data_IF_661994271138
#
_entry.id   IF_661994271138
#
_cell.length_a   1.000
_cell.length_b   1.000
_cell.length_c   1.000
_cell.angle_alpha   90.00
_cell.angle_beta   90.00
_cell.angle_gamma   90.00
#
_symmetry.space_group_name_H-M   'P 1'
#
loop_
_entity.id
_entity.type
_entity.pdbx_description
1 polymer ?
#
# COMPACT_ATOMS: atom_id res chain seq x y z
N UNK A 1 6.95 -10.12 9.83
CA UNK A 1 6.48 -11.42 9.39
C UNK A 1 5.80 -12.15 8.11
N UNK A 2 6.77 -12.95 7.72
CA UNK A 2 5.95 -13.41 6.42
C UNK A 2 4.40 -13.77 6.76
N UNK A 3 3.06 -13.19 5.92
CA UNK A 3 2.10 -13.87 6.13
C UNK A 3 2.36 -15.39 5.47
N UNK A 4 1.51 -16.10 5.88
CA UNK A 4 0.78 -17.72 4.68
C UNK A 4 -0.28 -16.55 4.10
N UNK A 5 -0.02 -17.73 2.60
CA UNK A 5 -1.26 -17.08 1.58
C UNK A 5 -2.85 -17.88 2.21
N UNK A 6 -2.72 -18.75 3.11
CA UNK A 6 -4.00 -19.40 3.51
C UNK A 6 -4.76 -18.44 4.71
N UNK A 7 -3.95 -17.48 4.92
CA UNK A 7 -4.57 -17.04 6.19
C UNK A 7 -4.99 -16.06 5.88
N UNK A 8 -4.57 -14.88 4.74
CA UNK A 8 -4.84 -14.36 3.24
C UNK A 8 -5.96 -14.73 3.19
N UNK A 9 -6.68 -16.07 2.27
CA UNK A 9 -7.65 -16.41 1.73
C UNK A 9 -8.64 -16.39 2.92
N UNK A 10 -8.07 -16.87 3.94
CA UNK A 10 -9.05 -16.98 4.89
C UNK A 10 -9.63 -15.88 5.16
N UNK A 11 -8.95 -14.30 5.41
CA UNK A 11 -9.44 -13.13 5.68
C UNK A 11 -10.27 -12.47 4.84
N UNK A 12 -10.04 -13.37 3.45
CA UNK A 12 -10.84 -12.46 2.56
C UNK A 12 -12.14 -13.51 2.52
N UNK A 13 -12.16 -14.26 2.79
CA UNK A 13 -13.93 -14.76 3.15
C UNK A 13 -14.46 -14.23 4.46
N UNK A 14 -13.75 -14.27 4.81
CA UNK A 14 -14.59 -12.81 6.03
C UNK A 14 -14.66 -11.86 5.51
N UNK A 15 -14.23 -10.79 4.90
CA UNK A 15 -14.38 -10.02 4.16
C UNK A 15 -15.06 -9.92 3.22
N UNK A 16 -15.40 -10.83 2.59
CA UNK A 16 -16.72 -10.95 2.10
C UNK A 16 -18.36 -10.86 2.37
N UNK A 17 -18.05 -12.08 3.40
CA UNK A 17 -18.97 -12.46 4.34
C UNK A 17 -19.33 -10.83 5.20
N UNK A 18 -18.21 -10.10 5.82
CA UNK A 18 -18.79 -9.14 6.48
C UNK A 18 -18.88 -7.89 5.87
N UNK A 19 -18.88 -7.60 4.36
CA UNK A 19 -19.19 -6.76 3.31
C UNK A 19 -20.28 -7.01 2.62
N UNK A 20 -21.17 -8.10 3.02
CA UNK A 20 -22.14 -8.80 2.57
C UNK A 20 -23.44 -8.16 3.59
N UNK A 21 -22.97 -8.34 4.90
CA UNK A 21 -23.65 -7.88 5.81
C UNK A 21 -23.90 -6.87 6.85
N UNK A 22 -22.55 -5.65 6.32
CA UNK A 22 -22.25 -4.50 6.64
C UNK A 22 -22.48 -3.85 5.84
N UNK A 23 -23.54 -2.26 6.01
CA UNK A 23 -23.39 -1.31 4.83
C UNK A 23 -22.29 0.02 5.67
N UNK A 24 -21.63 -0.47 6.68
CA UNK A 24 -20.16 0.52 7.05
C UNK A 24 -19.11 0.34 6.41
N UNK A 25 -18.46 0.68 5.67
CA UNK A 25 -17.31 0.40 4.99
C UNK A 25 -16.26 0.96 5.72
N UNK A 26 -16.35 2.35 6.04
CA UNK A 26 -14.98 2.79 6.85
C UNK A 26 -14.69 1.65 7.72
N UNK A 27 -15.23 1.18 8.48
CA UNK A 27 -14.63 -0.31 9.22
C UNK A 27 -13.95 -1.42 8.83
N UNK A 28 -14.03 -1.45 7.38
CA UNK A 28 -13.39 -2.89 6.98
C UNK A 28 -12.23 -2.59 7.00
N UNK A 29 -11.67 -1.54 6.83
CA UNK A 29 -10.04 -1.40 6.95
C UNK A 29 -9.37 -1.52 8.13
N UNK A 30 -9.55 -1.44 8.85
CA UNK A 30 -9.28 -1.41 10.36
C UNK A 30 -9.54 -3.39 10.94
N UNK A 31 -10.40 -4.08 10.09
CA UNK A 31 -10.44 -5.14 10.62
C UNK A 31 -9.75 -6.06 9.36
N UNK A 32 -9.67 -5.78 8.28
CA UNK A 32 -8.92 -6.79 7.12
C UNK A 32 -7.57 -5.10 6.34
N UNK A 33 -6.93 -4.96 7.35
CA UNK A 33 -6.14 -3.65 6.82
C UNK A 33 -4.98 -4.55 5.70
N UNK A 34 -5.31 -5.74 5.38
CA UNK A 34 -4.48 -6.49 4.46
C UNK A 34 -5.22 -6.28 2.79
N UNK A 35 -7.20 -6.45 3.19
CA UNK A 35 -7.27 -5.86 2.25
C UNK A 35 -8.15 -4.80 1.51
N UNK A 36 -8.09 -4.06 2.17
CA UNK A 36 -9.11 -2.68 2.22
C UNK A 36 -8.69 -1.95 3.23
N UNK A 37 -7.76 -1.75 4.17
CA UNK A 37 -7.02 -0.79 4.60
C UNK A 37 -5.22 -1.11 4.19
N UNK A 38 -4.61 -0.53 5.38
CA UNK A 38 -3.51 -0.33 5.45
C UNK A 38 -2.61 -1.49 5.86
N UNK A 39 -1.47 -2.15 5.96
CA UNK A 39 -0.90 -2.88 6.81
C UNK A 39 0.33 -2.37 7.39
N UNK A 40 0.60 -1.14 7.45
CA UNK A 40 0.89 -0.17 7.54
C UNK A 40 0.43 1.34 7.73
N UNK A 41 -0.22 1.66 8.79
CA UNK A 41 -0.56 2.41 9.32
C UNK A 41 0.20 4.03 9.18
N UNK A 42 0.03 4.45 8.24
CA UNK A 42 1.41 5.97 8.36
C UNK A 42 0.12 7.06 8.56
N UNK A 43 1.10 7.98 9.09
CA UNK A 43 -0.05 9.33 9.78
C UNK A 43 0.08 10.41 8.44
N UNK A 44 -0.60 10.87 8.51
CA UNK A 44 -0.59 12.41 7.34
C UNK A 44 0.75 13.30 7.45
N UNK A 45 1.04 12.83 8.92
CA UNK A 45 2.66 13.90 9.30
C UNK A 45 3.78 13.08 8.75
N UNK A 46 3.93 11.98 8.56
CA UNK A 46 4.86 11.06 7.93
C UNK A 46 4.99 11.33 6.45
N UNK A 47 3.79 11.21 5.76
CA UNK A 47 3.73 11.86 4.12
C UNK A 47 4.70 13.12 4.03
N UNK A 48 4.09 14.33 4.95
CA UNK A 48 4.47 15.27 4.25
C UNK A 48 5.93 15.82 5.50
N UNK A 49 5.77 14.89 6.05
CA UNK A 49 7.74 14.88 6.63
C UNK A 49 8.85 14.13 5.38
N UNK A 50 8.55 13.25 4.72
CA UNK A 50 9.25 12.70 3.95
C UNK A 50 9.19 13.70 2.55
N UNK A 51 8.19 14.23 2.33
CA UNK A 51 7.74 15.59 0.76
C UNK A 51 8.61 16.67 1.19
N UNK A 52 8.44 17.18 2.69
CA UNK A 52 9.22 18.24 3.48
C UNK A 52 11.12 17.80 2.73
N UNK A 53 11.44 16.83 3.20
CA UNK A 53 12.81 16.32 3.23
C UNK A 53 13.12 16.06 2.00
N UNK A 54 12.35 15.76 1.12
CA UNK A 54 12.87 15.56 -0.25
C UNK A 54 12.97 16.23 -0.82
N UNK A 55 12.38 17.83 -0.64
CA UNK A 55 12.23 18.87 -1.12
C UNK A 55 13.12 20.21 -0.79
N UNK A 56 13.53 19.67 0.26
CA UNK A 56 14.69 20.41 1.07
C UNK A 56 15.96 20.20 0.41
N UNK A 57 16.23 18.69 -0.45
CA UNK A 57 17.49 18.35 -0.84
C UNK A 57 17.50 18.92 -2.36
N UNK A 58 16.57 19.00 -3.19
CA UNK A 58 15.86 18.78 -4.58
C UNK A 58 15.03 20.21 -4.76
N UNK A 59 14.78 20.90 -5.51
CA UNK A 59 13.61 21.79 -5.83
C UNK A 59 12.86 20.44 -7.15
N UNK A 60 13.47 19.35 -7.73
CA UNK A 60 12.60 18.38 -8.49
C UNK A 60 12.98 17.19 -8.08
N UNK A 61 12.72 17.17 -6.69
CA UNK A 61 12.95 15.47 -5.99
C UNK A 61 12.24 14.20 -6.88
N UNK A 62 13.23 13.80 -6.68
CA UNK A 62 12.97 11.95 -7.12
C UNK A 62 12.67 10.79 -5.87
N UNK A 63 11.95 10.55 -5.51
CA UNK A 63 11.83 9.36 -4.56
C UNK A 63 11.34 8.13 -4.97
N UNK A 64 12.25 6.84 -4.33
CA UNK A 64 11.78 5.36 -4.14
C UNK A 64 11.42 4.75 -2.74
N UNK A 65 9.91 3.89 -3.32
CA UNK A 65 9.48 3.87 -1.77
C UNK A 65 10.47 2.48 -1.68
N UNK A 66 10.74 1.43 -1.33
CA UNK A 66 11.25 -0.02 -1.15
C UNK A 66 10.44 -0.89 0.04
N UNK A 67 10.27 -1.57 -0.44
CA UNK A 67 9.03 -2.63 0.48
C UNK A 67 7.90 -1.84 0.22
N UNK A 68 7.14 -1.16 -0.65
CA UNK A 68 6.65 -0.21 -0.87
C UNK A 68 5.01 -1.01 -0.76
N UNK A 69 5.13 -2.26 -0.31
CA UNK A 69 4.01 -3.05 -0.65
C UNK A 69 2.89 -3.03 -1.94
N UNK A 70 1.58 -3.00 -1.57
CA UNK A 70 -0.05 -2.33 -2.80
C UNK A 70 0.79 -0.86 -2.62
N UNK A 71 1.24 -0.32 -2.28
CA UNK A 71 1.43 1.13 -2.53
C UNK A 71 0.64 2.73 -2.09
N UNK A 72 0.34 2.19 -0.72
CA UNK A 72 -0.83 2.82 -0.51
C UNK A 72 -0.18 4.37 0.61
N UNK A 73 1.24 4.16 1.02
CA UNK A 73 2.44 5.04 1.23
C UNK A 73 2.44 5.96 0.04
N UNK A 74 2.90 5.24 -0.31
CA UNK A 74 3.65 5.73 -2.00
C UNK A 74 2.54 7.03 -2.85
N UNK A 75 1.41 6.24 -2.62
CA UNK A 75 0.24 6.92 -3.42
C UNK A 75 0.23 8.36 -2.75
N UNK A 76 -0.03 8.41 -1.27
CA UNK A 76 0.19 9.84 -0.72
C UNK A 76 1.34 10.69 -0.72
N UNK A 77 2.25 10.04 -0.88
CA UNK A 77 3.25 10.74 -1.62
C UNK A 77 3.52 11.14 -3.09
N UNK A 78 2.95 10.43 -3.55
CA UNK A 78 2.85 10.93 -5.23
C UNK A 78 2.05 12.27 -5.46
N UNK A 79 0.91 12.63 -4.35
CA UNK A 79 0.19 13.50 -4.65
C UNK A 79 1.27 15.18 -4.65
N UNK A 80 2.38 14.53 -3.85
CA UNK A 80 3.31 15.72 -3.51
C UNK A 80 4.62 15.97 -4.71
N UNK A 81 4.99 14.57 -5.09
CA UNK A 81 5.51 14.03 -5.72
C UNK A 81 5.40 13.28 -6.65
N UNK A 82 4.75 13.49 -7.87
CA UNK A 82 4.39 12.46 -8.26
C UNK A 82 5.40 11.73 -9.65
N UNK A 83 6.15 12.20 -9.42
CA UNK A 83 7.63 10.53 -10.22
C UNK A 83 7.73 9.54 -9.05
N UNK A 84 7.52 9.84 -8.17
CA UNK A 84 7.85 8.65 -7.32
C UNK A 84 7.33 7.66 -7.50
N UNK A 85 8.14 6.42 -7.05
CA UNK A 85 8.13 4.88 -7.87
C UNK A 85 7.93 4.24 -6.47
N UNK A 86 7.73 2.72 -6.72
CA UNK A 86 7.58 1.99 -5.51
C UNK A 86 8.70 0.60 -6.27
N UNK A 87 9.16 -0.04 -5.09
CA UNK A 87 9.59 -1.33 -5.90
C UNK A 87 9.02 -2.74 -4.17
N UNK A 88 8.97 -3.38 -5.11
CA UNK A 88 8.14 -4.80 -3.80
C UNK A 88 9.03 -5.46 -4.44
N UNK A 89 9.17 -6.60 -3.65
CA UNK A 89 9.72 -7.79 -3.98
C UNK A 89 8.43 -9.37 -4.30
N UNK A 90 7.50 -8.71 -3.86
CA UNK A 90 6.59 -10.07 -4.22
C UNK A 90 5.22 -9.17 -4.41
N UNK A 91 4.88 -9.96 -5.92
CA UNK A 91 3.58 -9.11 -6.74
C UNK A 91 2.11 -9.52 -6.40
N UNK A 92 2.40 -10.74 -5.71
CA UNK A 92 1.29 -11.28 -5.17
C UNK A 92 0.42 -10.57 -4.36
N UNK A 93 -0.27 -10.06 -3.85
CA UNK A 93 -0.90 -8.64 -3.27
C UNK A 93 -1.47 -8.47 -4.37
N UNK A 94 -0.90 -7.96 -5.00
CA UNK A 94 -2.07 -7.44 -5.85
C UNK A 94 -2.91 -8.72 -7.15
N UNK A 95 -2.47 -9.50 -6.95
CA UNK A 95 -3.00 -10.51 -8.06
C UNK A 95 -3.77 -11.49 -7.04
N UNK A 96 -3.58 -11.85 -5.75
CA UNK A 96 -4.65 -12.75 -5.13
C UNK A 96 -5.91 -11.81 -4.82
N UNK A 97 -6.32 -10.85 -4.75
CA UNK A 97 -7.24 -10.00 -4.35
C UNK A 97 -7.71 -9.45 -5.40
N UNK A 98 -7.32 -9.58 -6.58
CA UNK A 98 -7.72 -8.67 -7.80
C UNK A 98 -7.70 -7.66 -8.01
N UNK A 99 -6.34 -6.85 -7.45
CA UNK A 99 -6.22 -5.81 -7.52
C UNK A 99 -5.34 -4.84 -9.04
N UNK A 100 -5.67 -3.86 -9.23
CA UNK A 100 -4.92 -3.68 -10.29
C UNK A 100 -3.56 -3.13 -10.13
N UNK A 101 -2.58 -3.74 -9.87
CA UNK A 101 -1.13 -3.08 -10.10
C UNK A 101 -0.94 -2.09 -10.41
N UNK A 102 -0.44 -1.08 -10.17
CA UNK A 102 -0.39 0.80 -10.55
C UNK A 102 0.97 0.40 -11.44
N UNK A 103 0.98 1.17 -12.12
CA UNK A 103 2.19 1.23 -13.22
C UNK A 103 3.62 1.83 -12.73
N UNK A 104 3.41 2.60 -11.44
CA UNK A 104 4.60 3.32 -10.76
C UNK A 104 5.26 2.01 -9.86
N UNK A 105 4.84 1.29 -9.76
CA UNK A 105 4.90 0.01 -8.65
C UNK A 105 5.60 -1.10 -9.75
N UNK A 106 7.16 -1.62 -9.04
CA UNK A 106 7.56 -2.53 -10.10
C UNK A 106 8.05 -3.60 -9.19
N UNK A 107 7.88 -4.52 -9.61
CA UNK A 107 7.67 -6.44 -8.96
C UNK A 107 9.14 -6.33 -9.04
N UNK A 108 10.23 -6.53 -8.22
CA UNK A 108 11.94 -6.68 -8.65
C UNK A 108 13.01 -6.56 -7.33
N UNK A 109 13.47 -7.98 -7.05
CA UNK A 109 14.31 -8.05 -6.00
C UNK A 109 15.28 -7.41 -5.49
N UNK A 110 15.84 -6.52 -4.93
CA UNK A 110 16.72 -5.43 -4.88
C UNK A 110 18.00 -5.87 -4.83
N UNK A 111 18.13 -6.91 -6.20
CA UNK A 111 19.56 -7.35 -6.31
C UNK A 111 20.49 -6.95 -7.58
#
# INVERSE_FOLDING_TARGET
>A
MPFQIDDLHGAYLKYNEFSKNNNFSFHERFIFPYICGTYFGYRKVDVLRVVAIAKSISPKPRYLDVGCGYGDFLEKVREFIPEAIGIEKDGGIFYEFNMAKPDYIHIKDVS
#
